data_IF_472973436358
#
_entry.id   IF_472973436358
#
_cell.length_a   1.000
_cell.length_b   1.000
_cell.length_c   1.000
_cell.angle_alpha   90.00
_cell.angle_beta   90.00
_cell.angle_gamma   90.00
#
_symmetry.space_group_name_H-M   'P 1'
#
loop_
_entity.id
_entity.type
_entity.pdbx_description
1 polymer ?
#
# COMPACT_ATOMS: atom_id res chain seq x y z
N UNK A 1 -1.66 3.98 7.76
CA UNK A 1 -2.77 3.72 9.11
C UNK A 1 -3.28 4.66 10.06
N UNK A 2 -1.89 5.70 10.17
CA UNK A 2 -2.54 6.32 11.04
C UNK A 2 -3.69 7.72 10.42
N UNK A 3 -3.64 8.33 9.20
CA UNK A 3 -4.59 8.67 8.33
C UNK A 3 -6.29 8.39 8.74
N UNK A 4 -6.43 7.02 9.03
CA UNK A 4 -7.31 6.67 8.83
C UNK A 4 -8.20 6.54 10.32
N UNK A 5 -7.10 6.27 11.34
CA UNK A 5 -7.40 5.99 12.51
C UNK A 5 -7.84 7.62 13.15
N UNK A 6 -7.50 8.92 12.58
CA UNK A 6 -7.49 10.14 12.67
C UNK A 6 -9.21 10.81 12.12
N UNK A 7 -9.49 9.66 11.05
CA UNK A 7 -10.53 10.48 9.84
C UNK A 7 -11.62 9.38 10.57
N UNK A 8 -11.57 8.62 11.39
CA UNK A 8 -12.28 7.50 12.36
C UNK A 8 -12.70 8.22 13.95
N UNK A 9 -11.72 9.14 13.80
CA UNK A 9 -11.89 10.26 15.05
C UNK A 9 -13.01 10.79 15.22
N UNK A 10 -14.31 10.54 16.33
CA UNK A 10 -15.29 11.38 16.42
C UNK A 10 -15.19 12.26 17.96
N UNK A 11 -15.34 13.75 18.19
CA UNK A 11 -15.38 14.08 19.25
C UNK A 11 -17.00 14.52 19.70
N UNK A 12 -17.45 14.33 20.41
CA UNK A 12 -18.78 14.60 20.98
C UNK A 12 -18.60 15.74 21.82
N UNK A 13 -19.84 16.30 22.04
CA UNK A 13 -19.92 17.93 22.65
C UNK A 13 -19.75 17.65 24.59
N UNK A 14 -19.72 16.57 24.55
CA UNK A 14 -19.48 16.40 26.24
C UNK A 14 -18.30 15.67 26.43
N UNK A 15 -17.07 15.92 25.41
CA UNK A 15 -16.04 15.28 25.53
C UNK A 15 -15.45 13.94 25.28
N UNK A 16 -16.42 13.17 24.90
CA UNK A 16 -16.46 11.76 24.62
C UNK A 16 -15.43 11.66 23.27
N UNK A 17 -14.69 10.63 22.66
CA UNK A 17 -13.91 9.83 22.03
C UNK A 17 -14.76 8.83 21.50
N UNK A 18 -15.54 9.20 19.95
CA UNK A 18 -15.71 7.19 19.28
C UNK A 18 -14.36 7.01 18.39
N UNK A 19 -13.40 6.41 18.84
CA UNK A 19 -12.23 6.08 17.94
C UNK A 19 -12.51 4.80 17.33
N UNK A 20 -12.87 4.25 16.20
CA UNK A 20 -13.25 3.01 15.58
C UNK A 20 -12.09 2.40 15.04
N UNK A 21 -11.77 1.61 15.35
CA UNK A 21 -10.59 0.46 14.57
C UNK A 21 -10.65 0.61 12.66
N UNK A 22 -9.71 0.80 12.27
CA UNK A 22 -9.79 0.79 10.63
C UNK A 22 -11.00 -0.50 9.77
N UNK A 23 -10.67 -1.51 10.85
CA UNK A 23 -11.38 -2.63 10.17
C UNK A 23 -12.97 -2.40 9.77
N UNK A 24 -13.77 -1.46 11.13
CA UNK A 24 -14.81 -1.43 11.42
C UNK A 24 -15.14 -0.09 10.26
N UNK A 25 -14.32 0.34 9.52
CA UNK A 25 -14.56 1.76 8.55
C UNK A 25 -14.34 1.15 7.10
N UNK A 26 -14.90 -0.20 6.63
CA UNK A 26 -14.34 -0.32 4.89
C UNK A 26 -14.72 0.49 4.29
N UNK A 27 -15.64 1.91 3.96
CA UNK A 27 -15.86 2.71 3.35
C UNK A 27 -14.95 3.57 2.82
N UNK A 28 -13.76 4.06 4.40
CA UNK A 28 -12.71 4.36 4.69
C UNK A 28 -10.98 4.01 4.10
N UNK A 29 -11.35 2.76 4.48
CA UNK A 29 -10.55 1.84 3.67
C UNK A 29 -10.39 2.22 2.61
N UNK A 30 -11.46 1.27 1.95
CA UNK A 30 -11.51 1.21 0.39
C UNK A 30 -10.95 2.52 0.08
N UNK A 31 -11.50 4.05 0.11
CA UNK A 31 -11.50 4.46 -0.27
C UNK A 31 -9.85 5.16 -0.65
N UNK A 32 -9.12 5.15 1.11
CA UNK A 32 -7.52 5.62 1.80
C UNK A 32 -6.94 4.17 0.61
N UNK A 33 -6.92 3.23 0.39
CA UNK A 33 -6.58 2.72 -0.68
C UNK A 33 -6.66 2.69 -1.92
N UNK A 34 -7.58 3.21 -2.14
CA UNK A 34 -7.81 3.44 -4.05
C UNK A 34 -7.26 4.83 -4.01
N UNK A 35 -7.03 5.83 -3.00
CA UNK A 35 -5.43 7.08 -3.16
C UNK A 35 -4.12 6.81 -3.45
N UNK A 36 -3.97 5.33 -2.69
CA UNK A 36 -2.20 5.15 -2.48
C UNK A 36 -2.34 3.82 -3.51
N UNK A 37 -3.34 3.13 -3.97
CA UNK A 37 -3.02 2.51 -5.25
C UNK A 37 -2.92 3.50 -6.67
N UNK A 38 -3.03 4.41 -6.59
CA UNK A 38 -3.12 5.40 -7.87
C UNK A 38 -1.80 6.18 -7.70
N UNK A 39 -1.48 6.48 -6.19
CA UNK A 39 -0.49 7.25 -6.25
C UNK A 39 0.66 6.14 -6.44
N UNK A 40 0.76 5.03 -6.10
CA UNK A 40 1.46 4.15 -6.98
C UNK A 40 1.45 4.10 -8.06
N UNK A 41 0.21 3.80 -8.85
CA UNK A 41 0.57 3.69 -10.06
C UNK A 41 1.17 4.73 -11.33
N UNK A 42 0.86 5.80 -10.27
CA UNK A 42 1.35 6.90 -11.00
C UNK A 42 2.91 7.32 -11.00
N UNK A 43 3.53 7.01 -9.77
CA UNK A 43 4.96 6.75 -9.46
C UNK A 43 5.80 5.91 -10.57
N UNK A 44 4.91 4.35 -10.17
CA UNK A 44 5.13 3.52 -10.95
C UNK A 44 5.17 3.44 -12.76
N UNK A 45 4.11 4.39 -13.15
CA UNK A 45 4.27 4.51 -14.91
C UNK A 45 4.52 5.89 -15.20
N UNK A 46 3.96 6.86 -14.39
CA UNK A 46 4.52 8.56 -14.61
C UNK A 46 6.33 8.62 -14.47
N UNK A 47 5.99 8.61 -12.67
CA UNK A 47 7.76 8.82 -12.43
C UNK A 47 8.92 7.91 -12.95
N UNK A 48 8.53 6.71 -13.38
CA UNK A 48 9.67 5.89 -13.68
C UNK A 48 10.58 5.33 -12.80
N UNK A 49 9.91 4.94 -11.21
CA UNK A 49 10.55 4.97 -10.31
C UNK A 49 11.56 4.03 -10.47
N UNK A 50 11.28 3.02 -11.39
CA UNK A 50 11.76 1.17 -12.05
C UNK A 50 12.32 1.41 -13.22
N UNK A 51 12.18 2.54 -13.52
CA UNK A 51 11.93 2.23 -14.99
C UNK A 51 10.74 2.19 -15.87
N UNK A 52 11.18 1.89 -17.16
CA UNK A 52 9.99 1.96 -18.58
C UNK A 52 8.64 0.72 -18.03
N UNK A 53 7.55 0.85 -17.90
CA UNK A 53 6.78 -0.08 -17.64
C UNK A 53 5.95 -0.23 -18.81
N UNK A 54 5.92 -2.07 -19.68
CA UNK A 54 5.31 -2.45 -20.68
C UNK A 54 4.24 -1.90 -20.28
N UNK A 55 3.77 -2.89 -19.53
CA UNK A 55 2.32 -3.78 -18.87
C UNK A 55 2.15 -3.50 -17.42
N UNK A 56 0.63 -3.93 -16.77
CA UNK A 56 0.48 -4.40 -15.66
C UNK A 56 -1.08 -4.72 -15.15
N UNK A 57 -0.70 -5.92 -14.65
CA UNK A 57 -2.23 -6.73 -14.07
C UNK A 57 -2.04 -6.35 -12.94
N UNK A 58 -2.92 -6.80 -12.36
CA UNK A 58 -3.56 -6.14 -10.62
C UNK A 58 -4.92 -6.93 -10.37
N UNK A 59 -4.71 -7.57 -9.42
CA UNK A 59 -6.23 -7.65 -8.40
C UNK A 59 -5.97 -6.99 -7.01
N UNK A 60 -7.64 -6.69 -6.58
CA UNK A 60 -7.93 -6.67 -5.42
C UNK A 60 -8.62 -7.23 -4.64
N UNK A 61 -8.26 -7.95 -3.89
CA UNK A 61 -8.80 -8.74 -2.78
C UNK A 61 -9.57 -8.28 -1.53
N UNK A 62 -10.57 -8.63 -1.07
CA UNK A 62 -10.80 -7.98 0.94
C UNK A 62 -10.14 -9.66 1.44
N UNK A 63 -9.20 -9.46 2.19
CA UNK A 63 -9.19 -10.34 3.27
C UNK A 63 -9.55 -10.46 4.48
N UNK A 64 -9.87 -11.61 5.41
CA UNK A 64 -10.13 -11.94 6.38
C UNK A 64 -10.36 -10.31 7.36
N UNK A 65 -11.66 -9.94 7.18
CA UNK A 65 -11.65 -8.48 8.67
C UNK A 65 -11.67 -7.04 7.59
N UNK A 66 -11.69 -7.33 6.12
CA UNK A 66 -12.33 -6.47 4.81
C UNK A 66 -11.09 -5.34 4.81
N UNK A 67 -9.92 -5.65 4.82
CA UNK A 67 -9.06 -5.02 4.22
C UNK A 67 -8.76 -5.05 3.08
N UNK A 68 -8.27 -4.40 2.50
CA UNK A 68 -8.10 -4.37 0.84
C UNK A 68 -6.38 -4.72 0.18
N UNK A 69 -5.94 -6.53 0.04
CA UNK A 69 -5.04 -6.76 -0.36
C UNK A 69 -4.96 -6.86 -1.83
N UNK A 70 -4.09 -5.66 -2.24
CA UNK A 70 -3.36 -5.85 -3.66
C UNK A 70 -2.54 -6.83 -4.14
N UNK A 71 -2.42 -7.77 -5.07
CA UNK A 71 -1.69 -8.41 -6.13
C UNK A 71 -1.57 -7.64 -7.52
N UNK A 72 0.17 -6.82 -7.23
CA UNK A 72 0.46 -6.00 -8.42
C UNK A 72 1.55 -6.92 -9.33
N UNK A 73 1.14 -7.12 -10.90
CA UNK A 73 2.53 -7.42 -11.31
C UNK A 73 2.62 -6.43 -12.29
N UNK A 74 4.41 -6.25 -12.56
CA UNK A 74 4.42 -5.18 -13.39
C UNK A 74 5.40 -5.79 -14.31
N UNK A 75 5.14 -5.72 -15.94
CA UNK A 75 6.11 -6.02 -16.72
C UNK A 75 6.53 -4.86 -17.46
N UNK A 76 8.09 -5.09 -17.47
CA UNK A 76 9.14 -3.68 -17.53
C UNK A 76 9.90 -3.91 -19.04
N UNK A 77 10.53 -2.66 -19.71
CA UNK A 77 10.74 -2.87 -21.01
C UNK A 77 11.99 -3.95 -20.67
N UNK A 78 12.58 -4.11 -21.99
CA UNK A 78 13.75 -4.93 -22.05
C UNK A 78 15.27 -4.10 -21.33
N UNK A 79 15.26 -2.97 -22.01
CA UNK A 79 16.28 -2.58 -21.29
C UNK A 79 16.20 -1.52 -19.76
N UNK A 80 15.20 -1.73 -19.37
CA UNK A 80 14.67 -1.61 -17.54
C UNK A 80 14.72 -2.69 -16.80
N UNK A 81 15.04 -3.43 -17.56
CA UNK A 81 14.30 -4.92 -16.86
C UNK A 81 16.13 -5.56 -15.98
N UNK A 82 15.76 -6.20 -14.56
CA UNK A 82 17.13 -6.69 -13.77
C UNK A 82 17.59 -7.70 -14.37
N UNK A 83 18.97 -7.29 -14.92
CA UNK A 83 19.50 -8.28 -15.54
C UNK A 83 20.80 -9.30 -15.07
N UNK A 84 20.98 -8.62 -13.53
CA UNK A 84 21.82 -9.58 -12.41
C UNK A 84 21.36 -9.75 -11.18
N UNK A 85 22.13 -10.62 -10.40
CA UNK A 85 21.16 -10.58 -8.82
C UNK A 85 21.73 -9.33 -7.73
N UNK A 86 23.12 -8.49 -8.43
CA UNK A 86 23.04 -7.36 -7.18
C UNK A 86 22.41 -6.24 -7.88
N UNK A 87 21.97 -6.00 -8.98
CA UNK A 87 20.75 -5.38 -9.37
C UNK A 87 19.38 -5.57 -8.65
N UNK A 88 19.23 -6.69 -8.57
CA UNK A 88 17.75 -7.49 -7.97
C UNK A 88 18.28 -7.45 -6.49
N UNK A 89 19.27 -7.79 -5.67
CA UNK A 89 19.72 -7.41 -4.21
C UNK A 89 19.24 -5.72 -4.12
N UNK A 90 19.71 -4.66 -5.17
CA UNK A 90 19.90 -3.61 -4.73
C UNK A 90 18.17 -3.04 -4.55
N UNK A 91 17.24 -3.34 -5.29
CA UNK A 91 15.92 -3.03 -5.94
C UNK A 91 14.80 -3.90 -4.51
N UNK A 92 15.54 -4.58 -3.89
CA UNK A 92 14.22 -5.93 -3.33
C UNK A 92 15.18 -5.74 -1.83
N UNK A 93 14.37 -5.29 -1.00
CA UNK A 93 14.70 -5.60 0.37
C UNK A 93 13.40 -6.40 0.76
N UNK A 94 13.74 -7.27 2.27
CA UNK A 94 12.59 -8.01 2.59
C UNK A 94 13.70 -8.12 4.36
N UNK A 95 13.40 -7.02 4.52
CA UNK A 95 13.47 -7.24 6.56
C UNK A 95 12.29 -8.18 7.36
N UNK A 96 12.86 -8.94 8.14
CA UNK A 96 12.04 -9.87 9.52
C UNK A 96 12.21 -8.59 10.30
N UNK A 97 11.35 -8.00 10.84
CA UNK A 97 10.99 -6.93 11.80
C UNK A 97 11.89 -7.39 13.10
N UNK A 98 12.90 -6.32 13.52
CA UNK A 98 13.58 -7.02 14.59
C UNK A 98 12.51 -7.36 16.04
N UNK A 99 12.54 -8.59 16.82
CA UNK A 99 11.77 -8.78 17.52
C UNK A 99 11.51 -7.53 18.67
N UNK A 100 12.39 -6.82 18.98
CA UNK A 100 11.76 -5.87 19.99
C UNK A 100 11.23 -5.00 19.28
N UNK A 101 11.22 -5.35 18.08
CA UNK A 101 10.27 -3.98 17.43
C UNK A 101 8.70 -4.20 17.00
N UNK A 102 8.60 -4.83 17.59
CA UNK A 102 6.85 -5.60 17.77
C UNK A 102 6.28 -5.07 18.89
N UNK A 103 6.74 -4.43 20.00
CA UNK A 103 6.32 -4.28 21.68
C UNK A 103 5.73 -2.92 20.88
#
# INVERSE_FOLDING_TARGET
MAQIKEAARHEFEDGSVLQQETQYRPDLVARVAKIKFDQLMDELDKQQIFGRICAYVYTIEFQKRGLPHMHLLVIMSAEDKIHNTDELDDLISAEIPNVEMLN
#
